data_IF_867015957794
#
_entry.id   IF_867015957794
#
_cell.length_a   1.000
_cell.length_b   1.000
_cell.length_c   1.000
_cell.angle_alpha   90.00
_cell.angle_beta   90.00
_cell.angle_gamma   90.00
#
_symmetry.space_group_name_H-M   'P 1'
#
loop_
_entity.id
_entity.type
_entity.pdbx_description
1 polymer ?
#
# COMPACT_ATOMS: atom_id res chain seq x y z
N UNK A 1 -18.18 -19.60 -31.41
CA UNK A 1 -19.12 -19.29 -30.75
C UNK A 1 -20.19 -20.30 -29.76
N UNK A 2 -20.01 -19.84 -28.33
CA UNK A 2 -21.15 -20.39 -27.32
C UNK A 2 -21.85 -19.05 -26.37
N UNK A 3 -22.87 -18.45 -26.32
CA UNK A 3 -23.72 -18.26 -25.28
C UNK A 3 -23.26 -16.67 -24.89
N UNK A 4 -23.61 -16.00 -25.24
CA UNK A 4 -24.37 -15.14 -24.08
C UNK A 4 -25.05 -15.33 -22.94
N UNK A 5 -24.64 -15.49 -21.43
CA UNK A 5 -24.88 -15.19 -20.19
C UNK A 5 -25.90 -14.40 -19.97
N UNK A 6 -26.89 -13.80 -20.68
CA UNK A 6 -28.02 -12.75 -20.06
C UNK A 6 -28.38 -12.87 -18.74
N UNK A 7 -27.84 -12.60 -17.71
CA UNK A 7 -28.49 -11.91 -16.42
C UNK A 7 -29.87 -12.25 -16.46
N UNK A 8 -30.94 -12.89 -16.55
CA UNK A 8 -32.08 -12.74 -16.82
C UNK A 8 -32.52 -12.41 -15.06
N UNK A 9 -33.27 -11.38 -14.69
CA UNK A 9 -34.24 -10.95 -13.86
C UNK A 9 -35.20 -11.86 -13.55
N UNK A 10 -35.00 -11.86 -12.07
CA UNK A 10 -35.93 -12.84 -11.39
C UNK A 10 -37.10 -11.88 -11.44
N UNK A 11 -38.16 -13.10 -11.87
CA UNK A 11 -39.74 -12.29 -11.70
C UNK A 11 -40.28 -12.64 -10.46
N UNK A 12 -39.46 -11.66 -9.87
CA UNK A 12 -40.12 -11.50 -8.00
C UNK A 12 -41.19 -10.63 -7.92
N UNK A 13 -42.07 -10.70 -7.11
CA UNK A 13 -42.66 -9.49 -6.72
C UNK A 13 -41.85 -8.22 -6.28
N UNK A 14 -42.80 -7.04 -7.06
CA UNK A 14 -41.44 -5.73 -6.45
C UNK A 14 -41.82 -5.50 -5.12
N UNK A 15 -41.10 -6.13 -4.04
CA UNK A 15 -41.08 -6.06 -2.76
C UNK A 15 -41.08 -4.50 -2.08
N UNK A 16 -41.69 -3.51 -1.50
CA UNK A 16 -41.18 -2.30 -1.66
C UNK A 16 -39.33 -2.34 -1.05
N UNK A 17 -38.70 -1.26 -1.28
CA UNK A 17 -37.57 -1.45 -0.27
C UNK A 17 -37.38 -1.32 1.11
N UNK A 18 -36.99 -1.95 1.47
CA UNK A 18 -36.70 -2.22 3.30
C UNK A 18 -36.42 -1.11 3.78
N UNK A 19 -35.98 -0.13 3.35
CA UNK A 19 -35.14 0.94 3.17
C UNK A 19 -35.87 2.01 2.40
N UNK A 20 -35.97 3.74 2.97
CA UNK A 20 -36.58 4.69 2.64
C UNK A 20 -35.09 5.23 1.17
N UNK A 21 -35.99 5.00 -0.11
CA UNK A 21 -34.86 5.61 -0.75
C UNK A 21 -34.45 7.33 -0.58
N UNK A 22 -34.72 8.14 0.06
CA UNK A 22 -34.45 9.38 0.54
C UNK A 22 -33.14 9.37 1.46
N UNK A 23 -32.41 8.19 2.00
CA UNK A 23 -31.50 7.87 2.58
C UNK A 23 -30.17 7.87 1.56
N UNK A 24 -30.36 7.49 0.54
CA UNK A 24 -29.29 7.83 -0.44
C UNK A 24 -28.51 9.06 -0.67
N UNK A 25 -29.72 10.23 -0.83
CA UNK A 25 -29.29 12.09 -1.18
C UNK A 25 -29.39 12.49 0.66
N UNK A 26 -29.71 11.86 1.67
CA UNK A 26 -29.45 12.38 2.70
C UNK A 26 -27.83 12.40 3.40
N UNK A 27 -27.68 13.23 4.36
CA UNK A 27 -26.28 13.15 4.74
C UNK A 27 -26.03 12.14 5.72
N UNK A 28 -25.01 11.02 6.04
CA UNK A 28 -25.33 9.93 7.02
C UNK A 28 -25.39 10.66 8.04
N UNK A 29 -25.03 11.55 8.80
CA UNK A 29 -24.77 11.85 10.72
C UNK A 29 -24.60 13.53 10.50
N UNK A 30 -25.69 14.75 9.54
CA UNK A 30 -25.33 15.56 10.13
C UNK A 30 -25.56 16.25 11.14
N UNK A 31 -26.08 15.20 12.49
CA UNK A 31 -26.20 15.66 13.34
C UNK A 31 -24.65 15.83 14.47
N UNK A 32 -24.24 15.03 14.44
CA UNK A 32 -22.36 14.43 14.39
C UNK A 32 -21.85 16.08 14.19
N UNK A 33 -21.54 16.60 13.53
CA UNK A 33 -21.26 17.55 12.58
C UNK A 33 -20.58 19.00 13.69
N UNK A 34 -21.59 18.90 14.58
CA UNK A 34 -21.01 20.26 15.30
C UNK A 34 -19.90 19.90 16.46
N UNK A 35 -20.73 18.67 17.00
CA UNK A 35 -19.41 17.92 18.10
C UNK A 35 -18.40 17.30 17.49
N UNK A 36 -18.12 16.67 16.07
CA UNK A 36 -16.58 16.90 15.38
C UNK A 36 -15.77 17.96 15.07
N UNK A 37 -16.45 18.69 14.93
CA UNK A 37 -16.21 20.27 14.55
C UNK A 37 -15.40 21.01 15.53
N UNK A 38 -16.02 20.58 17.13
CA UNK A 38 -15.53 21.30 18.27
C UNK A 38 -14.12 20.01 18.98
N UNK A 39 -14.63 19.21 18.33
CA UNK A 39 -13.34 18.30 18.52
C UNK A 39 -12.33 18.30 17.71
N UNK A 40 -12.16 18.69 16.53
CA UNK A 40 -11.10 18.73 15.28
C UNK A 40 -10.52 20.04 16.01
N UNK A 41 -11.30 21.39 16.19
CA UNK A 41 -10.94 22.83 16.74
C UNK A 41 -9.82 22.44 18.09
N UNK A 42 -10.67 21.67 18.93
CA UNK A 42 -9.55 21.65 20.34
C UNK A 42 -8.33 20.94 19.90
N UNK A 43 -8.12 19.64 19.20
CA UNK A 43 -7.13 19.51 18.42
C UNK A 43 -6.02 19.96 18.06
N UNK A 44 -6.30 21.45 17.32
CA UNK A 44 -5.34 22.41 16.77
C UNK A 44 -4.54 22.79 17.41
N UNK A 45 -4.43 22.78 18.69
CA UNK A 45 -3.23 23.48 19.57
C UNK A 45 -2.03 22.04 19.94
N UNK A 46 -2.94 21.03 19.64
CA UNK A 46 -1.53 19.83 19.62
C UNK A 46 -0.88 19.57 18.70
N UNK A 47 -1.07 20.11 17.54
CA UNK A 47 -0.06 19.92 16.22
C UNK A 47 1.64 20.52 15.95
N UNK A 48 1.49 21.90 17.07
CA UNK A 48 2.25 22.50 17.65
C UNK A 48 4.11 21.70 18.57
N UNK A 49 2.73 20.69 19.36
CA UNK A 49 4.14 20.04 20.26
C UNK A 49 3.69 18.42 19.90
N UNK A 50 2.78 17.90 19.67
CA UNK A 50 2.36 16.13 19.51
C UNK A 50 2.92 15.86 17.98
N UNK A 51 3.85 16.26 17.68
CA UNK A 51 4.16 15.77 16.45
C UNK A 51 3.24 14.33 15.60
N UNK A 52 3.60 13.47 15.00
CA UNK A 52 2.65 13.13 14.44
C UNK A 52 2.08 11.96 15.07
N UNK A 53 1.53 11.84 15.56
CA UNK A 53 0.36 11.08 16.43
C UNK A 53 -0.72 12.15 16.51
N UNK A 54 -0.30 13.50 17.13
CA UNK A 54 -1.05 14.19 17.09
C UNK A 54 -1.69 15.01 15.83
N UNK A 55 -1.39 14.87 14.46
CA UNK A 55 -1.28 15.04 13.12
C UNK A 55 -2.28 14.08 12.76
N UNK A 56 -2.08 12.61 12.82
CA UNK A 56 -2.92 11.32 13.15
C UNK A 56 -4.29 11.87 13.68
N UNK A 57 -4.63 11.64 14.43
CA UNK A 57 -5.89 11.86 15.42
C UNK A 57 -6.55 12.88 15.08
N UNK A 58 -5.50 14.00 13.91
CA UNK A 58 -6.78 14.93 13.70
C UNK A 58 -7.00 14.65 12.31
N UNK A 59 -6.58 14.21 11.58
CA UNK A 59 -6.84 13.47 10.55
C UNK A 59 -8.17 12.39 10.74
N UNK A 60 -7.96 11.65 11.59
CA UNK A 60 -8.88 11.11 11.77
C UNK A 60 -10.60 11.46 12.22
N UNK A 61 -10.51 12.72 13.33
CA UNK A 61 -11.52 13.54 12.60
C UNK A 61 -12.22 14.04 11.89
N UNK A 62 -11.00 14.74 11.23
CA UNK A 62 -11.64 15.17 9.43
C UNK A 62 -12.20 13.92 8.67
N UNK A 63 -11.76 12.92 8.84
CA UNK A 63 -12.30 11.70 8.00
C UNK A 63 -13.83 11.80 8.45
N UNK A 64 -13.89 11.64 9.91
CA UNK A 64 -15.38 11.58 10.80
C UNK A 64 -16.53 12.55 10.32
N UNK A 65 -15.92 14.05 10.03
CA UNK A 65 -16.82 15.07 9.97
C UNK A 65 -16.93 14.90 8.26
N UNK A 66 -15.90 14.56 7.38
CA UNK A 66 -16.02 13.94 6.15
C UNK A 66 -17.49 12.87 5.63
N UNK A 67 -17.15 11.76 5.93
CA UNK A 67 -18.09 10.84 6.36
C UNK A 67 -19.56 11.25 6.88
N UNK A 68 -19.87 12.02 7.85
CA UNK A 68 -21.01 12.43 8.25
C UNK A 68 -21.51 13.81 7.10
N UNK A 69 -20.74 14.27 6.72
CA UNK A 69 -21.67 15.49 5.85
C UNK A 69 -21.97 14.38 4.11
N UNK A 70 -20.95 13.43 3.64
CA UNK A 70 -20.98 12.80 2.47
C UNK A 70 -22.65 12.11 2.73
N UNK A 71 -23.47 12.16 1.63
CA UNK A 71 -24.85 11.24 1.37
C UNK A 71 -24.31 10.29 0.81
N UNK A 72 -24.84 8.65 0.74
CA UNK A 72 -24.58 7.59 0.53
C UNK A 72 -24.33 7.51 -1.33
N UNK A 73 -25.19 7.93 -1.81
CA UNK A 73 -25.23 8.47 -3.13
C UNK A 73 -23.87 8.58 -3.85
N UNK A 74 -23.33 9.99 -2.71
CA UNK A 74 -22.23 10.66 -3.24
C UNK A 74 -20.74 9.25 -2.87
N UNK A 75 -20.49 8.92 -1.83
CA UNK A 75 -19.54 7.99 -1.77
C UNK A 75 -19.58 6.72 -2.73
N UNK A 76 -20.98 6.43 -2.89
CA UNK A 76 -21.28 5.24 -4.76
C UNK A 76 -20.80 5.92 -5.39
N UNK A 77 -20.70 6.83 -5.78
CA UNK A 77 -19.97 7.72 -7.05
C UNK A 77 -18.30 7.97 -6.94
N UNK A 78 -18.05 8.67 -5.79
CA UNK A 78 -16.74 8.44 -5.53
C UNK A 78 -16.01 6.91 -6.03
N UNK A 79 -16.68 5.95 -4.81
CA UNK A 79 -15.81 4.86 -5.02
C UNK A 79 -16.41 4.18 -7.05
N UNK A 80 -17.05 4.44 -7.48
CA UNK A 80 -17.60 3.35 -9.20
C UNK A 80 -16.61 5.00 -10.26
N UNK A 81 -17.06 5.69 -10.01
CA UNK A 81 -15.99 6.56 -10.93
C UNK A 81 -15.15 7.39 -10.73
N UNK A 82 -15.16 8.10 -9.86
CA UNK A 82 -14.09 9.17 -8.76
C UNK A 82 -12.27 8.47 -8.58
N UNK A 83 -12.56 7.42 -7.74
CA UNK A 83 -11.21 6.65 -7.70
C UNK A 83 -10.79 5.46 -8.03
N UNK A 84 -11.60 5.06 -8.93
CA UNK A 84 -11.25 4.27 -9.99
C UNK A 84 -10.64 4.98 -11.32
N UNK A 85 -11.33 6.15 -11.64
CA UNK A 85 -10.45 7.00 -12.64
C UNK A 85 -9.70 7.65 -12.40
N UNK A 86 -9.08 8.33 -11.07
CA UNK A 86 -8.31 8.62 -10.29
C UNK A 86 -6.59 7.66 -10.60
N UNK A 87 -7.24 6.32 -9.99
CA UNK A 87 -6.37 5.13 -9.95
C UNK A 87 -5.86 5.16 -11.36
N UNK A 88 -6.17 5.14 -12.11
CA UNK A 88 -6.14 4.65 -13.66
C UNK A 88 -5.20 6.25 -14.14
N UNK A 89 -5.33 7.67 -13.79
CA UNK A 89 -4.82 8.58 -13.76
C UNK A 89 -3.25 8.69 -13.26
N UNK A 90 -3.64 7.95 -12.01
CA UNK A 90 -2.26 8.20 -11.43
C UNK A 90 -0.94 6.51 -12.29
N UNK A 91 -1.76 5.56 -12.35
CA UNK A 91 -0.91 4.49 -13.09
C UNK A 91 -0.27 5.12 -14.45
N UNK A 92 -1.22 5.75 -15.25
CA UNK A 92 -0.80 6.14 -16.48
C UNK A 92 0.17 7.29 -16.20
N UNK A 93 0.70 7.98 -15.31
CA UNK A 93 1.12 9.27 -14.88
C UNK A 93 2.79 7.90 -14.87
N UNK A 94 2.93 6.94 -13.80
CA UNK A 94 3.82 6.16 -13.48
C UNK A 94 5.01 5.84 -14.75
N UNK A 95 3.50 4.97 -15.35
CA UNK A 95 4.03 4.14 -16.65
C UNK A 95 4.95 5.09 -17.82
N UNK A 96 3.81 6.26 -18.07
CA UNK A 96 4.08 7.94 -18.99
C UNK A 96 5.48 8.37 -18.86
N UNK A 97 5.88 8.37 -17.11
CA UNK A 97 7.03 9.06 -16.47
C UNK A 97 6.63 10.84 -16.15
N UNK A 98 5.21 10.94 -15.95
CA UNK A 98 4.21 12.81 -15.88
C UNK A 98 5.23 12.48 -14.95
N UNK A 99 4.89 12.54 -13.47
CA UNK A 99 5.22 12.65 -12.07
C UNK A 99 6.85 12.63 -11.99
N UNK A 100 7.49 12.07 -12.62
CA UNK A 100 8.96 12.24 -12.73
C UNK A 100 9.62 13.34 -13.49
N UNK A 101 8.65 13.57 -14.89
CA UNK A 101 8.43 15.01 -15.20
C UNK A 101 8.29 16.42 -14.46
N UNK A 102 7.10 15.92 -13.70
CA UNK A 102 6.08 17.14 -13.06
C UNK A 102 7.15 17.63 -12.17
N UNK A 103 7.78 16.54 -11.15
CA UNK A 103 8.92 16.58 -10.33
C UNK A 103 10.37 17.15 -10.53
N UNK A 104 10.69 17.21 -11.58
CA UNK A 104 11.38 17.69 -12.10
C UNK A 104 11.55 19.05 -12.45
N UNK A 105 10.24 19.80 -13.03
CA UNK A 105 10.03 20.78 -13.43
C UNK A 105 9.57 21.45 -12.41
N UNK A 106 9.86 21.31 -10.98
CA UNK A 106 9.73 21.93 -9.40
C UNK A 106 8.20 22.34 -9.42
N UNK A 107 7.98 23.30 -8.13
CA UNK A 107 6.60 24.00 -7.92
C UNK A 107 6.13 24.66 -8.52
N UNK A 108 6.40 24.66 -9.98
CA UNK A 108 5.52 25.94 -10.98
C UNK A 108 4.41 25.24 -11.09
N UNK A 109 3.61 26.20 -11.75
CA UNK A 109 2.33 26.13 -12.42
C UNK A 109 3.13 25.46 -14.01
N UNK A 110 2.27 24.43 -14.35
CA UNK A 110 3.14 23.45 -15.50
C UNK A 110 1.60 23.78 -16.75
N UNK A 111 1.77 23.88 -17.99
CA UNK A 111 0.83 23.61 -19.20
C UNK A 111 1.00 22.38 -19.32
N UNK A 112 -0.38 21.65 -19.61
CA UNK A 112 -0.41 20.42 -20.32
C UNK A 112 0.05 20.34 -21.82
N UNK A 113 0.05 21.39 -22.64
CA UNK A 113 0.57 20.88 -23.82
C UNK A 113 2.38 21.18 -23.87
N UNK A 114 2.91 21.84 -22.82
CA UNK A 114 4.59 21.44 -22.61
C UNK A 114 4.71 19.72 -21.96
N UNK A 115 3.67 19.47 -21.38
CA UNK A 115 4.10 18.16 -20.66
C UNK A 115 4.02 17.08 -21.53
N UNK A 116 2.00 17.42 -22.16
CA UNK A 116 2.47 16.60 -23.38
C UNK A 116 3.10 16.29 -24.67
N UNK A 117 3.74 17.73 -25.02
CA UNK A 117 5.51 17.58 -25.57
C UNK A 117 5.95 16.79 -25.46
N UNK A 118 6.61 16.75 -24.26
CA UNK A 118 8.21 16.45 -23.48
C UNK A 118 7.66 14.83 -23.18
N UNK A 119 6.08 14.36 -22.67
CA UNK A 119 6.21 13.24 -22.87
C UNK A 119 5.85 12.18 -23.98
N UNK A 120 5.61 13.09 -25.29
CA UNK A 120 5.12 12.43 -26.48
C UNK A 120 3.78 11.80 -25.93
N UNK A 121 2.96 12.50 -25.61
CA UNK A 121 1.63 12.35 -25.23
C UNK A 121 0.40 13.48 -25.94
N UNK A 122 -0.34 12.70 -26.62
CA UNK A 122 -1.66 13.33 -27.04
C UNK A 122 -1.90 14.20 -26.11
N UNK A 123 -2.12 15.40 -26.61
CA UNK A 123 -2.47 16.54 -25.35
C UNK A 123 -3.51 16.45 -24.97
N UNK A 124 -5.20 16.08 -25.78
CA UNK A 124 -6.38 16.00 -24.91
C UNK A 124 -7.00 14.96 -24.46
N UNK A 125 -5.43 13.50 -24.38
CA UNK A 125 -5.42 12.79 -23.48
C UNK A 125 -5.41 13.51 -21.80
N UNK A 126 -4.01 13.49 -21.88
CA UNK A 126 -3.16 13.98 -20.92
C UNK A 126 -4.17 15.32 -20.62
N UNK A 127 -4.49 16.22 -20.85
CA UNK A 127 -5.62 17.06 -20.55
C UNK A 127 -7.06 16.73 -19.65
N UNK A 128 -7.47 15.50 -20.38
CA UNK A 128 -8.47 14.99 -19.38
C UNK A 128 -8.23 13.92 -18.19
N UNK A 129 -6.86 13.45 -18.51
CA UNK A 129 -6.46 12.90 -16.90
C UNK A 129 -6.22 13.70 -16.03
N UNK A 130 -5.33 14.99 -16.26
CA UNK A 130 -5.16 15.74 -15.37
C UNK A 130 -6.12 16.93 -14.72
N UNK A 131 -7.61 16.88 -15.34
CA UNK A 131 -8.45 17.39 -15.14
C UNK A 131 -8.91 16.60 -13.80
N UNK A 132 -9.20 15.69 -13.89
CA UNK A 132 -9.65 14.52 -12.92
C UNK A 132 -8.73 14.33 -11.65
N UNK A 133 -7.52 14.15 -12.09
CA UNK A 133 -6.24 14.06 -10.69
C UNK A 133 -6.81 15.57 -10.02
N UNK A 134 -6.83 16.79 -10.63
CA UNK A 134 -7.09 17.86 -10.47
C UNK A 134 -8.31 18.39 -9.03
N UNK A 135 -9.51 17.66 -9.95
CA UNK A 135 -10.69 17.37 -9.06
C UNK A 135 -11.04 16.85 -8.18
N UNK A 136 -9.60 15.87 -7.77
CA UNK A 136 -9.61 14.87 -6.97
C UNK A 136 -8.48 15.03 -6.26
N UNK A 137 -7.90 16.41 -5.92
CA UNK A 137 -6.91 16.95 -5.35
C UNK A 137 -5.45 16.95 -5.38
N UNK A 138 -5.51 15.81 -5.91
CA UNK A 138 -3.80 14.97 -6.34
C UNK A 138 -2.82 15.81 -7.16
N UNK A 139 -3.14 17.02 -7.60
CA UNK A 139 -2.95 18.00 -8.24
C UNK A 139 -3.75 19.20 -8.10
N UNK A 140 -2.77 20.22 -8.39
CA UNK A 140 -3.55 21.32 -7.92
C UNK A 140 -3.69 22.23 -9.45
N UNK A 141 -5.23 22.10 -9.43
CA UNK A 141 -5.70 23.63 -10.83
C UNK A 141 -5.46 24.84 -10.63
N UNK A 142 -4.31 25.28 -11.59
CA UNK A 142 -4.02 26.84 -11.17
C UNK A 142 -4.90 27.65 -12.55
N UNK A 143 -5.00 27.07 -13.41
CA UNK A 143 -5.63 27.40 -14.62
C UNK A 143 -6.49 26.31 -16.04
N UNK A 144 -6.87 27.03 -16.74
CA UNK A 144 -6.90 26.22 -17.66
C UNK A 144 -5.78 25.08 -18.32
N UNK A 145 -6.04 23.82 -18.08
CA UNK A 145 -5.02 23.04 -18.74
C UNK A 145 -3.56 23.10 -18.04
N UNK A 146 -3.49 23.90 -16.74
CA UNK A 146 -2.49 24.65 -16.01
C UNK A 146 -2.63 23.25 -14.37
N UNK A 147 -1.51 23.05 -14.26
CA UNK A 147 -1.52 22.00 -12.82
C UNK A 147 0.21 22.45 -12.44
N UNK A 148 -0.30 22.54 -10.64
CA UNK A 148 0.78 22.67 -9.60
C UNK A 148 1.03 21.48 -9.23
N UNK A 149 1.92 20.32 -8.74
CA UNK A 149 2.14 19.55 -8.18
C UNK A 149 1.85 19.41 -6.77
N UNK A 150 1.40 18.55 -5.87
CA UNK A 150 1.29 18.85 -4.08
C UNK A 150 2.45 17.65 -4.24
N UNK A 151 2.60 17.53 -3.22
CA UNK A 151 3.93 16.84 -2.26
C UNK A 151 3.09 15.55 -2.51
N UNK A 152 1.62 14.67 -2.64
CA UNK A 152 1.21 13.10 -3.08
C UNK A 152 2.08 13.25 -4.40
N UNK A 153 1.38 14.49 -5.52
CA UNK A 153 1.86 13.90 -6.63
C UNK A 153 3.37 14.23 -7.18
N UNK A 154 4.31 15.04 -6.28
CA UNK A 154 5.92 14.53 -6.27
C UNK A 154 6.07 13.21 -5.72
N UNK A 155 5.55 12.75 -4.41
CA UNK A 155 5.74 10.83 -4.30
C UNK A 155 5.73 10.49 -5.04
N UNK A 156 4.75 10.37 -5.87
CA UNK A 156 4.83 9.50 -7.26
C UNK A 156 5.92 9.44 -8.16
N UNK A 157 6.33 10.35 -7.86
CA UNK A 157 8.33 10.19 -8.93
C UNK A 157 8.82 9.53 -8.28
N UNK A 158 9.02 8.91 -6.84
CA UNK A 158 10.04 7.87 -6.09
C UNK A 158 9.25 6.72 -6.19
N UNK A 159 10.27 6.12 -6.82
CA UNK A 159 10.04 5.07 -7.53
C UNK A 159 9.36 3.78 -5.99
N UNK A 160 9.64 4.28 -4.57
CA UNK A 160 9.13 3.21 -3.31
C UNK A 160 7.47 3.74 -3.39
N UNK A 161 7.16 4.43 -3.92
CA UNK A 161 5.41 5.36 -3.86
C UNK A 161 4.98 4.95 -5.27
N UNK A 162 5.28 5.71 -6.46
CA UNK A 162 4.79 5.32 -7.59
C UNK A 162 4.79 3.71 -7.97
N UNK A 163 6.05 2.86 -7.94
CA UNK A 163 5.98 1.62 -8.71
C UNK A 163 4.64 0.88 -7.48
N UNK A 164 4.88 1.05 -6.83
CA UNK A 164 3.36 -0.01 -6.03
C UNK A 164 1.88 0.90 -6.22
N UNK A 165 1.60 1.59 -7.33
CA UNK A 165 0.44 1.45 -7.82
C UNK A 165 0.40 0.51 -9.09
N UNK A 166 1.59 0.63 -9.65
CA UNK A 166 1.92 -0.62 -10.58
C UNK A 166 1.50 -2.09 -9.98
N UNK A 167 2.57 -2.53 -9.31
CA UNK A 167 2.54 -3.43 -8.30
C UNK A 167 1.61 -4.33 -7.70
N UNK A 168 1.10 -3.31 -7.07
CA UNK A 168 -0.27 -3.84 -6.40
C UNK A 168 -1.79 -3.04 -6.72
N UNK A 169 -1.79 -2.05 -7.33
CA UNK A 169 -3.59 -1.85 -7.97
C UNK A 169 -3.71 -2.47 -9.03
N UNK A 170 -2.32 -2.24 -10.25
CA UNK A 170 -2.78 -2.14 -11.65
C UNK A 170 -2.39 -4.06 -11.49
N UNK A 171 -1.84 -4.84 -11.11
CA UNK A 171 -1.13 -6.08 -11.26
C UNK A 171 -2.49 -7.09 -10.24
N UNK A 172 -2.85 -6.26 -9.26
CA UNK A 172 -3.98 -7.35 -8.57
C UNK A 172 -5.06 -7.10 -7.60
N UNK A 173 -5.26 -5.86 -8.74
CA UNK A 173 -6.24 -4.86 -7.62
C UNK A 173 -7.77 -5.39 -8.40
N UNK A 174 -7.77 -6.27 -9.37
CA UNK A 174 -9.01 -7.08 -9.71
C UNK A 174 -9.48 -8.20 -9.24
N UNK A 175 -8.49 -8.66 -8.39
CA UNK A 175 -8.61 -10.01 -6.77
C UNK A 175 -9.60 -9.65 -5.91
N UNK A 176 -9.72 -8.20 -5.41
CA UNK A 176 -10.85 -7.62 -4.71
C UNK A 176 -11.85 -6.78 -5.32
N UNK A 177 -12.00 -6.78 -6.71
CA UNK A 177 -13.20 -6.23 -7.25
C UNK A 177 -14.27 -7.32 -7.37
N UNK A 178 -13.37 -8.67 -7.75
CA UNK A 178 -14.08 -9.73 -7.98
C UNK A 178 -14.46 -10.26 -7.11
N UNK A 179 -13.87 -10.31 -6.34
CA UNK A 179 -14.32 -11.04 -5.11
C UNK A 179 -15.57 -11.75 -4.64
N UNK A 180 -16.89 -10.41 -4.76
CA UNK A 180 -18.18 -11.05 -4.71
C UNK A 180 -18.55 -12.76 -5.72
N UNK A 181 -18.14 -12.45 -6.88
CA UNK A 181 -18.22 -13.95 -7.75
C UNK A 181 -17.35 -14.84 -7.33
N UNK A 182 -16.14 -14.60 -6.69
CA UNK A 182 -15.31 -15.72 -6.34
C UNK A 182 -15.83 -16.23 -5.10
N UNK A 183 -16.58 -15.59 -4.33
CA UNK A 183 -17.47 -15.83 -3.05
C UNK A 183 -18.48 -16.76 -3.22
N UNK A 184 -19.63 -16.01 -4.22
CA UNK A 184 -20.95 -16.53 -4.72
C UNK A 184 -20.84 -17.88 -5.09
N UNK A 185 -19.54 -18.09 -6.07
CA UNK A 185 -18.97 -19.46 -7.27
C UNK A 185 -18.82 -20.08 -5.35
N UNK A 186 -18.21 -20.15 -4.75
CA UNK A 186 -18.35 -20.86 -3.49
C UNK A 186 -18.61 -20.76 -1.87
N UNK A 187 -20.32 -20.94 -2.45
CA UNK A 187 -21.38 -20.71 -1.42
C UNK A 187 -20.96 -19.72 -0.67
N UNK A 188 -20.44 -18.59 -0.74
CA UNK A 188 -20.18 -17.98 0.58
C UNK A 188 -19.24 -18.26 1.80
N UNK A 189 -18.47 -19.45 1.30
CA UNK A 189 -17.58 -20.06 2.81
C UNK A 189 -16.22 -19.30 2.33
N UNK A 190 -15.68 -19.37 3.84
CA UNK A 190 -14.03 -19.11 4.13
C UNK A 190 -13.34 -19.98 3.20
N UNK A 191 -12.87 -19.28 2.45
CA UNK A 191 -11.03 -19.93 1.24
C UNK A 191 -10.22 -20.38 2.20
N UNK A 192 -9.59 -21.76 2.19
CA UNK A 192 -9.27 -21.84 2.85
C UNK A 192 -7.72 -22.97 2.03
N UNK A 193 -7.87 -22.66 0.54
CA UNK A 193 -6.99 -23.45 -0.45
C UNK A 193 -6.03 -21.93 -0.69
N UNK A 194 -4.85 -21.75 -0.48
CA UNK A 194 -3.77 -21.05 -1.26
C UNK A 194 -3.75 -20.94 -2.47
N UNK A 195 -4.04 -22.13 -3.00
CA UNK A 195 -4.53 -22.32 -4.47
C UNK A 195 -5.52 -21.57 -5.27
N UNK A 196 -6.25 -21.39 -4.51
CA UNK A 196 -7.76 -21.36 -4.83
C UNK A 196 -7.74 -19.56 -3.97
N UNK A 197 -8.18 -18.59 -4.88
CA UNK A 197 -7.95 -17.10 -4.27
C UNK A 197 -8.82 -16.41 -5.20
N UNK A 198 -9.15 -15.05 -5.07
CA UNK A 198 -10.07 -13.94 -5.65
C UNK A 198 -9.43 -13.39 -7.00
N UNK A 199 -7.83 -13.13 -6.55
CA UNK A 199 -6.89 -12.83 -7.28
C UNK A 199 -6.92 -14.05 -8.44
N UNK A 200 -6.52 -15.21 -8.21
CA UNK A 200 -6.44 -16.10 -9.43
C UNK A 200 -7.52 -16.32 -10.25
N UNK A 201 -8.63 -16.38 -9.54
CA UNK A 201 -10.22 -16.06 -10.13
C UNK A 201 -10.13 -14.81 -11.18
N UNK A 202 -10.06 -14.03 -10.57
CA UNK A 202 -10.10 -12.63 -10.80
C UNK A 202 -9.33 -12.44 -12.78
N UNK A 203 -7.54 -12.94 -12.63
CA UNK A 203 -7.00 -13.25 -13.81
C UNK A 203 -6.77 -14.38 -14.61
N UNK A 204 -7.92 -15.04 -14.21
CA UNK A 204 -7.94 -16.77 -14.55
C UNK A 204 -6.37 -17.10 -15.02
N UNK A 205 -5.60 -17.43 -13.44
CA UNK A 205 -4.15 -18.07 -13.57
C UNK A 205 -4.46 -18.73 -12.12
N UNK A 206 -3.64 -19.64 -12.32
CA UNK A 206 -3.19 -20.88 -11.30
C UNK A 206 -1.94 -20.53 -10.07
N UNK A 207 -1.10 -19.19 -10.59
CA UNK A 207 0.20 -18.71 -10.13
C UNK A 207 -0.15 -18.15 -8.98
N UNK A 208 0.11 -18.07 -7.93
CA UNK A 208 0.39 -17.58 -6.29
C UNK A 208 0.70 -15.34 -6.79
N UNK A 209 0.65 -14.71 -5.95
CA UNK A 209 1.03 -13.41 -6.07
C UNK A 209 2.45 -13.08 -6.88
N UNK A 210 3.36 -14.02 -6.13
CA UNK A 210 4.61 -13.75 -6.53
C UNK A 210 5.23 -14.09 -7.85
N UNK A 211 4.80 -15.59 -8.02
CA UNK A 211 4.75 -16.46 -9.52
C UNK A 211 4.01 -15.18 -10.54
N UNK A 212 2.98 -15.05 -10.34
CA UNK A 212 2.07 -13.70 -11.18
C UNK A 212 3.08 -12.53 -11.52
N UNK A 213 3.43 -11.82 -10.41
CA UNK A 213 3.98 -10.58 -10.77
C UNK A 213 5.39 -10.70 -11.50
N UNK A 214 6.04 -11.87 -11.23
CA UNK A 214 7.40 -12.51 -12.14
C UNK A 214 7.31 -13.40 -13.01
N UNK A 215 6.20 -13.30 -13.89
CA UNK A 215 5.85 -13.72 -15.02
C UNK A 215 5.38 -12.52 -15.71
N UNK A 216 4.45 -11.02 -15.19
CA UNK A 216 4.74 -9.84 -15.65
C UNK A 216 6.08 -9.13 -15.59
N UNK A 217 7.61 -9.20 -15.66
CA UNK A 217 8.33 -8.50 -15.20
C UNK A 217 8.81 -7.51 -13.78
N UNK A 218 7.64 -7.66 -13.21
CA UNK A 218 7.46 -7.07 -12.06
C UNK A 218 8.28 -7.63 -10.18
N UNK A 219 9.26 -8.11 -10.96
CA UNK A 219 10.03 -9.09 -9.72
C UNK A 219 11.33 -9.10 -10.55
N UNK A 220 11.46 -9.93 -11.84
CA UNK A 220 12.52 -10.37 -12.34
C UNK A 220 13.67 -9.37 -12.79
N UNK A 221 12.73 -8.35 -13.95
CA UNK A 221 13.33 -7.45 -14.70
C UNK A 221 13.12 -6.01 -14.29
N UNK A 222 11.99 -5.58 -13.31
CA UNK A 222 11.92 -4.39 -12.88
C UNK A 222 11.17 -4.72 -11.06
N UNK A 223 11.93 -3.95 -10.35
CA UNK A 223 11.89 -3.71 -8.89
C UNK A 223 10.97 -2.99 -8.23
N UNK A 224 9.29 -3.31 -8.68
CA UNK A 224 8.51 -2.68 -8.52
C UNK A 224 7.76 -2.89 -7.20
N UNK A 225 7.80 -4.28 -7.03
CA UNK A 225 7.59 -4.95 -5.59
C UNK A 225 8.48 -4.61 -4.91
N UNK A 226 9.44 -4.89 -4.77
CA UNK A 226 10.59 -4.64 -3.62
C UNK A 226 10.81 -3.01 -3.84
N UNK A 227 10.54 -1.97 -4.04
CA UNK A 227 10.42 -0.48 -4.22
C UNK A 227 8.80 -0.16 -2.93
N UNK A 228 7.81 -1.01 -4.00
CA UNK A 228 6.73 -1.38 -3.17
C UNK A 228 6.98 -0.98 -1.46
N UNK A 229 7.68 -2.61 -1.27
CA UNK A 229 8.00 -2.62 -0.08
C UNK A 229 8.87 -2.22 0.89
N UNK A 230 9.53 -1.17 0.09
CA UNK A 230 10.41 -0.21 0.82
C UNK A 230 9.64 0.98 1.21
N UNK A 231 8.74 1.01 0.34
CA UNK A 231 7.46 3.12 0.70
C UNK A 231 6.66 2.37 1.63
N UNK A 232 6.04 1.14 1.89
CA UNK A 232 5.27 0.46 2.68
C UNK A 232 6.13 0.49 4.55
N UNK A 233 7.31 0.51 4.19
CA UNK A 233 8.10 -0.01 5.69
C UNK A 233 8.64 2.01 6.32
N UNK A 234 8.24 2.68 5.27
CA UNK A 234 8.80 4.18 5.33
C UNK A 234 8.09 4.85 6.44
N UNK A 235 8.23 5.41 7.06
CA UNK A 235 7.18 6.09 8.29
C UNK A 235 6.87 5.63 9.78
N UNK A 236 7.53 3.74 9.53
CA UNK A 236 6.83 3.12 10.62
C UNK A 236 8.05 3.37 11.43
N UNK A 237 7.77 3.16 12.94
CA UNK A 237 8.63 2.75 13.62
C UNK A 237 9.38 1.82 14.01
N UNK A 238 10.40 1.22 13.36
CA UNK A 238 10.63 -0.51 13.60
C UNK A 238 10.70 -1.00 15.10
N UNK A 239 10.26 -2.31 15.29
CA UNK A 239 10.25 -2.85 16.38
C UNK A 239 11.01 -2.36 17.75
N UNK A 240 12.51 -2.78 16.93
CA UNK A 240 13.69 -2.75 17.91
C UNK A 240 14.02 -1.17 17.94
N UNK A 241 13.23 -0.24 17.95
CA UNK A 241 13.97 1.53 18.12
C UNK A 241 13.41 1.14 19.74
N UNK A 242 13.97 3.04 20.63
CA UNK A 242 13.62 3.05 21.68
C UNK A 242 12.18 3.21 21.78
N UNK A 243 11.99 2.85 22.69
CA UNK A 243 10.63 3.10 23.22
C UNK A 243 9.28 1.93 22.84
N UNK A 244 9.47 1.16 21.46
CA UNK A 244 8.94 0.21 21.14
C UNK A 244 8.99 -0.87 21.24
N UNK A 245 9.89 -1.94 21.48
CA UNK A 245 9.89 -3.36 21.99
C UNK A 245 10.93 -3.02 22.89
N UNK A 246 10.92 -3.58 24.07
CA UNK A 246 12.00 -3.21 25.11
C UNK A 246 12.92 -4.59 24.79
N UNK A 247 14.14 -4.35 23.98
CA UNK A 247 14.93 -5.11 23.72
C UNK A 247 15.89 -5.23 24.71
N UNK A 248 16.56 -4.55 25.03
CA UNK A 248 17.39 -4.33 26.46
C UNK A 248 16.97 -5.59 27.25
N UNK A 249 15.62 -5.71 28.09
CA UNK A 249 15.03 -6.14 28.97
C UNK A 249 14.73 -7.45 28.71
N UNK A 250 14.18 -7.71 27.00
CA UNK A 250 13.59 -8.88 27.29
C UNK A 250 14.69 -9.92 26.06
N UNK A 251 15.20 -9.14 25.18
CA UNK A 251 16.39 -9.69 24.34
C UNK A 251 17.54 -9.89 24.86
N UNK A 252 18.55 -8.93 24.92
CA UNK A 252 19.94 -8.65 25.55
C UNK A 252 20.39 -8.85 26.78
N UNK A 253 19.32 -8.78 27.87
CA UNK A 253 19.37 -9.62 29.21
C UNK A 253 19.42 -10.79 29.76
N UNK A 254 20.66 -11.03 29.93
CA UNK A 254 20.65 -12.44 30.39
C UNK A 254 20.23 -13.39 28.80
N UNK A 255 21.19 -13.02 27.65
CA UNK A 255 21.22 -13.55 26.33
C UNK A 255 22.79 -14.11 26.59
N UNK A 256 22.80 -15.29 26.17
CA UNK A 256 24.34 -15.97 25.47
C UNK A 256 25.24 -15.14 25.57
N UNK A 257 26.83 -14.76 26.27
CA UNK A 257 27.37 -13.53 25.54
C UNK A 257 28.71 -14.16 24.86
N UNK A 258 28.39 -15.72 24.76
CA UNK A 258 29.17 -15.97 23.24
C UNK A 258 29.31 -15.81 22.43
N UNK A 259 29.77 -15.19 21.16
CA UNK A 259 29.45 -14.38 20.24
C UNK A 259 29.29 -15.63 19.14
N UNK A 260 29.80 -16.70 18.96
CA UNK A 260 29.23 -17.31 18.24
C UNK A 260 27.91 -17.69 18.72
N UNK A 261 26.91 -17.84 19.40
CA UNK A 261 25.89 -17.92 20.08
C UNK A 261 24.52 -17.80 18.89
N UNK A 262 23.88 -18.51 18.64
CA UNK A 262 22.64 -17.50 17.69
C UNK A 262 21.95 -17.01 18.69
N UNK A 263 21.95 -15.07 18.23
CA UNK A 263 21.26 -14.68 19.21
C UNK A 263 19.65 -13.57 18.26
N UNK A 264 19.63 -13.90 17.55
CA UNK A 264 18.66 -13.53 16.63
C UNK A 264 18.52 -13.86 15.05
N UNK A 265 17.44 -14.93 14.60
CA UNK A 265 17.19 -14.98 13.36
C UNK A 265 16.14 -14.21 12.90
N UNK A 266 16.38 -13.83 11.76
CA UNK A 266 15.28 -13.33 11.16
C UNK A 266 15.11 -14.06 9.61
N UNK A 267 13.49 -14.55 9.84
CA UNK A 267 13.18 -16.08 9.16
C UNK A 267 12.29 -15.17 7.60
N UNK A 268 12.87 -15.23 6.87
CA UNK A 268 11.86 -15.24 5.70
C UNK A 268 12.67 -13.47 5.33
N UNK A 269 13.41 -13.10 6.02
CA UNK A 269 14.07 -11.40 6.22
C UNK A 269 14.70 -10.71 4.89
N UNK A 270 14.73 -11.47 3.50
CA UNK A 270 14.93 -10.69 2.50
C UNK A 270 16.45 -10.51 2.43
N UNK A 271 16.32 -9.30 1.97
CA UNK A 271 17.86 -8.92 2.08
C UNK A 271 18.43 -8.40 3.22
N UNK A 272 18.42 -8.52 4.47
CA UNK A 272 18.16 -8.19 5.90
C UNK A 272 18.15 -6.92 6.12
N UNK A 273 17.32 -5.98 5.94
CA UNK A 273 17.09 -4.74 6.72
C UNK A 273 16.88 -4.89 7.62
N UNK A 274 15.99 -5.55 8.06
CA UNK A 274 15.45 -5.59 9.81
C UNK A 274 17.11 -5.84 10.58
N UNK A 275 17.41 -6.60 10.45
CA UNK A 275 18.63 -6.95 11.10
C UNK A 275 19.94 -6.00 11.28
N UNK A 276 19.94 -5.16 9.90
CA UNK A 276 21.01 -4.44 9.35
C UNK A 276 20.57 -2.84 10.58
N UNK A 277 19.22 -2.41 10.49
CA UNK A 277 18.69 -1.58 11.48
C UNK A 277 18.51 -1.97 12.57
N UNK A 278 18.54 -3.67 13.35
CA UNK A 278 18.34 -3.99 14.55
C UNK A 278 19.74 -3.89 14.96
N UNK A 279 20.97 -4.00 14.62
CA UNK A 279 22.26 -3.75 14.64
C UNK A 279 22.83 -2.31 14.77
N UNK A 280 22.22 -1.29 14.02
CA UNK A 280 22.20 -0.07 14.70
C UNK A 280 22.00 0.46 15.77
N UNK A 281 21.05 0.38 15.67
CA UNK A 281 20.00 0.67 17.28
C UNK A 281 21.05 -0.32 18.45
N UNK A 282 21.22 -1.26 18.34
CA UNK A 282 21.70 -2.10 19.84
C UNK A 282 22.79 -2.71 19.17
N UNK A 283 24.20 -2.06 18.57
CA UNK A 283 25.06 -2.14 18.46
C UNK A 283 26.41 -3.78 19.38
N UNK A 284 25.90 -3.44 20.53
CA UNK A 284 26.53 -4.24 21.52
C UNK A 284 25.45 -5.32 22.17
N UNK A 285 24.66 -5.84 21.23
CA UNK A 285 23.31 -6.79 21.14
C UNK A 285 24.63 -8.42 20.97
N UNK A 286 24.62 -8.97 21.84
CA UNK A 286 25.75 -9.90 21.85
C UNK A 286 25.29 -11.36 21.32
N UNK A 287 25.72 -12.85 20.34
CA UNK A 287 25.70 -13.65 19.52
C UNK A 287 25.92 -12.93 18.14
N UNK A 288 25.57 -13.75 17.24
CA UNK A 288 24.82 -13.98 15.56
C UNK A 288 23.86 -13.37 15.51
N UNK A 289 23.26 -12.72 14.63
CA UNK A 289 22.17 -11.97 13.51
C UNK A 289 22.70 -13.32 12.48
N UNK A 290 21.56 -14.09 12.57
CA UNK A 290 21.30 -15.02 11.36
C UNK A 290 19.97 -14.73 10.32
N UNK A 291 20.60 -14.23 8.96
CA UNK A 291 19.56 -13.92 8.24
C UNK A 291 19.10 -15.15 7.59
N UNK A 292 17.79 -15.47 7.19
CA UNK A 292 17.17 -16.88 6.31
C UNK A 292 16.22 -16.10 5.57
N UNK A 293 16.46 -16.67 4.56
CA UNK A 293 15.45 -16.82 3.14
C UNK A 293 16.29 -17.63 1.97
N UNK A 294 14.78 -17.70 1.45
CA UNK A 294 15.25 -18.79 -0.06
C UNK A 294 16.68 -18.85 -0.62
N UNK A 295 17.31 -20.13 -0.60
CA UNK A 295 18.57 -19.55 -1.26
C UNK A 295 18.90 -18.70 -2.43
N UNK A 296 17.97 -18.87 -3.25
CA UNK A 296 17.58 -17.77 -4.69
C UNK A 296 17.87 -16.38 -3.92
N UNK A 297 16.98 -16.12 -3.17
CA UNK A 297 17.08 -14.78 -2.68
C UNK A 297 18.21 -14.48 -1.63
N UNK A 298 19.19 -15.31 -0.61
CA UNK A 298 20.53 -15.12 -0.16
C UNK A 298 21.42 -14.94 -1.34
N UNK A 299 21.10 -15.64 -2.45
CA UNK A 299 22.01 -15.55 -3.46
C UNK A 299 22.33 -14.43 -4.65
N UNK A 300 21.32 -13.47 -4.22
CA UNK A 300 21.14 -12.17 -4.80
C UNK A 300 21.56 -10.89 -4.29
N UNK A 301 21.72 -11.51 -2.96
CA UNK A 301 22.63 -10.56 -2.15
C UNK A 301 23.55 -9.49 -2.20
N UNK A 302 24.01 -8.36 -2.59
CA UNK A 302 25.26 -8.02 -3.22
C UNK A 302 26.08 -7.29 -1.98
N UNK A 303 25.30 -6.68 -1.07
CA UNK A 303 25.97 -6.22 -0.12
C UNK A 303 25.08 -6.68 1.59
N UNK A 304 25.50 -6.78 2.44
CA UNK A 304 25.11 -7.64 3.70
C UNK A 304 25.87 -6.76 4.79
N UNK A 305 25.37 -6.45 5.96
CA UNK A 305 26.40 -5.54 7.06
C UNK A 305 27.21 -7.01 7.55
N UNK A 306 28.44 -6.61 7.80
CA UNK A 306 29.54 -7.58 8.47
C UNK A 306 29.05 -8.22 9.76
N UNK A 307 28.39 -7.83 10.25
CA UNK A 307 28.08 -8.76 11.61
C UNK A 307 26.52 -9.49 11.21
N UNK A 308 26.01 -9.87 10.23
CA UNK A 308 24.76 -10.80 9.83
C UNK A 308 25.31 -12.03 8.89
N UNK A 309 25.03 -13.47 9.75
CA UNK A 309 25.39 -13.92 8.95
C UNK A 309 24.41 -14.78 7.89
N UNK A 310 24.35 -14.92 6.40
CA UNK A 310 23.25 -15.20 5.60
C UNK A 310 23.07 -16.72 5.77
N UNK A 311 21.64 -17.24 5.65
CA UNK A 311 21.58 -18.72 5.47
C UNK A 311 20.98 -18.59 4.87
N UNK A 312 20.86 -19.84 3.45
CA UNK A 312 19.60 -20.15 2.76
C UNK A 312 19.03 -21.20 3.96
N UNK A 313 17.76 -20.82 4.09
CA UNK A 313 16.19 -21.85 4.85
C UNK A 313 15.02 -21.62 3.79
N UNK A 314 14.35 -22.75 3.72
CA UNK A 314 13.41 -22.61 3.61
C UNK A 314 12.30 -22.84 5.05
N UNK A 315 12.17 -21.70 5.45
CA UNK A 315 10.68 -21.77 6.48
C UNK A 315 9.75 -23.06 6.57
N UNK A 316 9.34 -23.57 5.51
CA UNK A 316 8.00 -24.44 5.80
C UNK A 316 8.96 -26.13 6.10
N UNK A 317 10.59 -25.87 6.17
CA UNK A 317 11.42 -27.44 6.53
C UNK A 317 11.42 -26.92 8.30
N UNK A 318 12.12 -27.87 8.53
CA UNK A 318 12.83 -27.81 10.11
C UNK A 318 13.55 -26.60 10.51
N UNK A 319 13.49 -25.50 11.35
CA UNK A 319 14.14 -24.43 11.91
C UNK A 319 15.58 -25.25 12.13
N UNK A 320 16.95 -24.94 11.36
CA UNK A 320 18.19 -25.72 11.67
C UNK A 320 19.06 -24.44 12.69
N UNK A 321 18.50 -23.44 12.80
CA UNK A 321 19.09 -23.19 14.33
C UNK A 321 18.89 -22.95 15.49
N UNK A 322 19.19 -24.08 16.54
CA UNK A 322 18.26 -24.24 17.75
C UNK A 322 19.40 -23.42 18.80
N UNK A 323 18.05 -23.19 19.65
CA UNK A 323 18.18 -22.14 20.58
C UNK A 323 18.44 -20.45 20.73
N UNK A 324 18.45 -19.94 19.68
CA UNK A 324 18.42 -18.90 19.29
C UNK A 324 17.67 -17.64 20.59
N UNK A 325 18.07 -16.91 20.96
CA UNK A 325 17.43 -15.92 22.04
C UNK A 325 16.19 -15.29 21.48
N UNK A 326 15.93 -15.34 20.10
CA UNK A 326 14.93 -15.14 18.95
C UNK A 326 14.53 -15.55 17.92
N UNK A 327 13.39 -15.83 17.67
CA UNK A 327 13.27 -16.00 15.85
C UNK A 327 12.08 -15.01 15.59
N UNK A 328 12.51 -14.32 15.07
CA UNK A 328 11.87 -13.01 14.25
C UNK A 328 10.78 -13.40 12.93
N UNK A 329 10.06 -13.06 12.69
CA UNK A 329 8.84 -13.33 11.68
C UNK A 329 8.36 -12.07 10.93
N UNK A 330 8.61 -11.48 9.65
CA UNK A 330 7.73 -10.34 9.86
C UNK A 330 7.73 -10.09 8.23
N UNK A 331 6.10 -9.47 8.16
CA UNK A 331 5.87 -8.99 6.91
C UNK A 331 5.48 -7.40 6.33
#
# INVERSE_FOLDING_TARGET
MPAANGTNGTNGTKDAPVVDPSIATSPNDLAAVPGLLKELNAGIGSLSTGGQEARHELLLKARSIVQALEAPRETMIKHCWAQTGAIAGINFGVDSGLWKLMAKNGDRPQKVTELAEALGVDPALLSRLMRHLGAMGYIKEIGLDEYQPTNFSKSLSLPMIGDGYIAMTSCTGAGPLRFHEYSRKRGFKNPTDAKDTSMMYAYNTDKDMFSWQQDLGLIADGTHFNHHMSGYRQGRNPWMAPGFFPVKERLIEGADENADAPFLVDIGGSIGHDLAEFHRYHPDAPGKLILQDLPVVIGQIQELTPAITPMGHDFLTEQPVKGARAYYMHS
#
